data_IF_762486369851
#
_entry.id   IF_762486369851
#
_cell.length_a   1.000
_cell.length_b   1.000
_cell.length_c   1.000
_cell.angle_alpha   90.00
_cell.angle_beta   90.00
_cell.angle_gamma   90.00
#
_symmetry.space_group_name_H-M   'P 1'
#
loop_
_entity.id
_entity.type
_entity.pdbx_description
1 polymer ?
#
# COMPACT_ATOMS: atom_id res chain seq x y z
N UNK A 1 -23.13 4.21 14.87
CA UNK A 1 -22.59 2.96 14.23
C UNK A 1 -21.73 1.88 14.55
N UNK A 2 -22.54 0.49 14.94
CA UNK A 2 -21.70 -0.19 15.47
C UNK A 2 -20.60 -1.16 14.63
N UNK A 3 -19.83 -0.92 14.33
CA UNK A 3 -18.44 -1.12 13.72
C UNK A 3 -18.02 -2.38 14.13
N UNK A 4 -18.52 -3.40 13.33
CA UNK A 4 -17.66 -4.61 13.17
C UNK A 4 -16.27 -4.38 13.77
N UNK A 5 -15.93 -5.11 14.58
CA UNK A 5 -14.44 -5.65 14.70
C UNK A 5 -13.89 -5.75 13.63
N UNK A 6 -12.80 -4.90 13.75
CA UNK A 6 -11.55 -5.56 12.22
C UNK A 6 -11.02 -6.89 12.10
N UNK A 7 -10.82 -7.43 11.47
CA UNK A 7 -10.50 -8.75 11.35
C UNK A 7 -9.03 -8.57 11.37
N UNK A 8 -8.39 -9.70 12.56
CA UNK A 8 -7.39 -9.83 13.06
C UNK A 8 -5.70 -9.95 12.23
N UNK A 9 -6.44 -9.62 11.11
CA UNK A 9 -4.66 -10.10 10.19
C UNK A 9 -4.09 -8.12 10.01
N UNK A 10 -5.77 -7.40 10.48
CA UNK A 10 -5.34 -6.09 10.11
C UNK A 10 -4.86 -5.27 11.84
N UNK A 11 -4.21 -6.41 12.43
CA UNK A 11 -4.48 -6.09 13.92
C UNK A 11 -3.36 -6.72 14.95
N UNK A 12 -3.28 -7.65 15.39
CA UNK A 12 -2.72 -8.51 16.39
C UNK A 12 -1.96 -9.29 15.87
N UNK A 13 -2.41 -10.16 14.49
CA UNK A 13 -1.45 -10.91 13.08
C UNK A 13 -1.17 -10.20 12.35
N UNK A 14 -0.81 -8.84 12.23
CA UNK A 14 -0.51 -8.00 11.01
C UNK A 14 1.48 -8.55 10.51
N UNK A 15 1.91 -8.74 11.69
CA UNK A 15 3.57 -9.34 11.46
C UNK A 15 3.27 -10.65 10.53
N UNK A 16 2.11 -11.20 10.14
CA UNK A 16 2.30 -12.28 9.00
C UNK A 16 1.55 -12.44 8.08
N UNK A 17 1.05 -10.78 7.52
CA UNK A 17 0.83 -10.23 6.37
C UNK A 17 1.53 -10.98 5.10
N UNK A 18 2.91 -10.14 5.16
CA UNK A 18 3.52 -10.93 4.02
C UNK A 18 4.18 -12.36 3.67
N UNK A 19 3.39 -12.88 4.86
CA UNK A 19 3.17 -14.59 4.57
C UNK A 19 2.47 -15.21 3.54
N UNK A 20 1.36 -14.64 3.87
CA UNK A 20 0.43 -15.05 3.08
C UNK A 20 -0.02 -14.15 1.65
N UNK A 21 0.75 -13.13 1.15
CA UNK A 21 0.83 -12.49 0.15
C UNK A 21 2.05 -11.65 -0.16
N UNK A 22 3.22 -12.55 -0.30
CA UNK A 22 4.79 -11.70 -0.62
C UNK A 22 4.69 -10.68 -1.27
N UNK A 23 5.39 -9.84 -1.18
CA UNK A 23 6.07 -8.40 -1.91
C UNK A 23 6.24 -8.52 -3.47
N UNK A 24 6.94 -9.76 -3.84
CA UNK A 24 7.52 -9.75 -4.71
C UNK A 24 5.99 -10.33 -6.03
N UNK A 25 5.50 -10.91 -5.37
CA UNK A 25 4.40 -11.51 -6.46
C UNK A 25 3.04 -10.00 -6.67
N UNK A 26 3.55 -8.98 -6.43
CA UNK A 26 2.82 -7.59 -7.04
C UNK A 26 3.85 -7.03 -7.89
N UNK A 27 4.97 -7.49 -8.65
CA UNK A 27 5.22 -6.73 -9.35
C UNK A 27 4.37 -6.57 -10.54
N UNK A 28 3.77 -7.40 -11.78
CA UNK A 28 2.87 -7.46 -12.82
C UNK A 28 1.82 -6.35 -12.05
N UNK A 29 0.95 -6.58 -11.28
CA UNK A 29 -0.02 -5.64 -10.70
C UNK A 29 0.88 -4.29 -10.57
N UNK A 30 1.68 -3.69 -10.27
CA UNK A 30 2.11 -2.94 -9.52
C UNK A 30 2.75 -2.51 -11.02
N UNK A 31 2.93 -2.91 -12.03
CA UNK A 31 3.81 -2.69 -13.12
C UNK A 31 2.49 -2.36 -14.38
N UNK A 32 1.16 -3.37 -13.99
CA UNK A 32 -0.28 -2.47 -14.49
C UNK A 32 -0.03 -1.38 -14.16
N UNK A 33 -0.90 -0.78 -13.11
CA UNK A 33 -1.47 0.17 -12.73
C UNK A 33 -0.45 1.11 -13.05
N UNK A 34 0.97 1.45 -12.78
CA UNK A 34 2.08 2.41 -13.46
C UNK A 34 1.86 2.70 -15.00
N UNK A 35 1.56 1.64 -15.71
CA UNK A 35 0.94 2.08 -16.97
C UNK A 35 -0.04 2.66 -17.15
N UNK A 36 -1.25 2.81 -16.47
CA UNK A 36 -2.52 2.20 -16.74
C UNK A 36 -2.33 3.93 -15.91
N UNK A 37 -2.16 4.17 -15.21
CA UNK A 37 -1.81 5.60 -14.28
C UNK A 37 -1.22 7.16 -15.30
N UNK A 38 -0.51 6.45 -16.40
CA UNK A 38 0.55 6.73 -17.24
C UNK A 38 -0.42 7.39 -18.55
N UNK A 39 -1.35 6.36 -19.09
CA UNK A 39 -2.26 6.34 -20.09
C UNK A 39 -3.54 7.18 -19.79
N UNK A 40 -3.77 6.78 -18.63
CA UNK A 40 -4.84 7.92 -18.46
C UNK A 40 -4.89 9.25 -17.66
N UNK A 41 -3.70 9.61 -17.27
CA UNK A 41 -3.74 10.90 -16.53
C UNK A 41 -3.30 12.36 -17.90
N UNK A 42 -3.71 13.13 -17.94
CA UNK A 42 -3.34 13.99 -19.36
C UNK A 42 -2.03 14.73 -18.93
N UNK A 43 -1.10 14.37 -17.66
CA UNK A 43 -0.17 14.64 -17.76
C UNK A 43 1.13 13.39 -17.00
N UNK A 44 1.99 13.29 -17.16
CA UNK A 44 2.82 12.21 -16.36
C UNK A 44 2.38 12.29 -14.78
N UNK A 45 2.01 11.38 -13.91
CA UNK A 45 1.90 11.57 -12.94
C UNK A 45 2.73 11.41 -11.98
N UNK A 46 3.41 12.39 -11.09
CA UNK A 46 4.57 12.18 -10.03
C UNK A 46 4.40 11.47 -8.98
N UNK A 47 2.67 11.54 -8.43
CA UNK A 47 2.66 11.51 -7.28
C UNK A 47 1.38 10.98 -6.82
N UNK A 48 1.32 9.74 -5.84
CA UNK A 48 0.30 8.58 -5.93
C UNK A 48 -0.23 8.60 -4.77
N UNK A 49 -1.84 8.25 -3.99
CA UNK A 49 -2.24 8.44 -2.99
C UNK A 49 -2.84 6.82 -3.15
N UNK A 50 -2.42 5.96 -2.28
CA UNK A 50 -2.57 4.44 -2.31
C UNK A 50 -3.67 4.39 -1.09
N UNK A 51 -4.85 4.49 -1.56
CA UNK A 51 -6.03 4.09 -0.47
C UNK A 51 -6.29 2.62 0.36
N UNK A 52 -6.31 2.27 2.05
CA UNK A 52 -6.47 0.82 1.82
C UNK A 52 -4.74 0.12 1.10
N UNK A 53 -3.69 0.73 1.84
CA UNK A 53 -2.32 0.30 1.05
C UNK A 53 -1.94 -1.08 1.85
N UNK A 54 -2.62 -1.46 2.85
CA UNK A 54 -2.37 -2.09 3.91
C UNK A 54 -0.70 -2.39 3.92
N UNK A 55 -0.25 -3.99 4.04
CA UNK A 55 1.36 -4.30 3.64
C UNK A 55 1.75 -3.63 2.95
N UNK A 56 1.68 -2.63 1.92
CA UNK A 56 2.18 -1.67 1.20
C UNK A 56 2.84 -2.52 0.20
N UNK A 57 2.60 -3.84 -0.58
CA UNK A 57 2.80 -4.35 -1.56
C UNK A 57 3.67 -4.42 -2.91
N UNK A 58 1.97 -3.31 -3.36
CA UNK A 58 1.88 -2.31 -4.87
C UNK A 58 2.98 -1.59 -4.56
N UNK A 59 3.08 -0.34 -3.50
CA UNK A 59 3.29 0.67 -3.32
C UNK A 59 5.15 -0.06 -3.81
N UNK A 60 5.72 -0.71 -2.62
CA UNK A 60 6.87 -1.25 -2.86
C UNK A 60 7.78 -1.67 -4.13
N UNK A 61 6.49 -1.54 -5.06
CA UNK A 61 7.45 -1.41 -6.57
C UNK A 61 7.03 -0.51 -7.38
N UNK A 62 6.03 0.51 -7.03
CA UNK A 62 5.25 1.72 -7.60
C UNK A 62 6.33 2.54 -7.10
N UNK A 63 6.86 2.72 -6.00
CA UNK A 63 7.71 3.46 -5.86
C UNK A 63 9.23 4.72 -6.10
N UNK A 64 9.33 3.32 -7.01
CA UNK A 64 10.59 3.33 -7.78
C UNK A 64 10.20 4.12 -8.99
N UNK A 65 8.75 4.81 -9.13
CA UNK A 65 8.50 5.49 -10.69
C UNK A 65 7.33 6.64 -9.83
N UNK A 66 6.87 6.50 -8.50
CA UNK A 66 6.04 7.69 -8.10
C UNK A 66 6.25 7.77 -6.38
N UNK A 67 5.79 9.46 -6.39
CA UNK A 67 6.04 9.70 -5.04
C UNK A 67 4.83 9.13 -4.54
N UNK A 68 4.94 8.23 -3.58
CA UNK A 68 3.80 7.65 -2.88
C UNK A 68 3.32 7.68 -1.70
N UNK A 69 2.18 8.34 -1.19
CA UNK A 69 1.48 8.72 0.16
C UNK A 69 0.42 7.23 0.60
N UNK A 70 1.00 6.82 1.49
CA UNK A 70 0.26 5.12 1.73
C UNK A 70 -1.05 5.53 3.29
N UNK A 71 -2.50 5.12 2.81
CA UNK A 71 -3.07 5.16 3.82
C UNK A 71 -3.90 3.99 3.98
N UNK A 72 -3.78 4.06 5.17
CA UNK A 72 -4.75 2.40 5.61
C UNK A 72 -5.52 3.06 7.14
N UNK A 73 -6.25 2.70 7.54
CA UNK A 73 -7.31 2.62 8.50
C UNK A 73 -6.37 2.07 9.87
N UNK A 74 -5.80 0.63 9.58
CA UNK A 74 -4.58 -0.27 10.58
C UNK A 74 -3.34 0.57 10.68
N UNK A 75 -3.33 0.91 12.44
CA UNK A 75 -1.80 1.33 12.30
C UNK A 75 -0.93 0.25 12.33
N UNK A 76 -1.09 -0.98 12.74
CA UNK A 76 -0.31 -2.13 12.42
C UNK A 76 0.47 -2.52 10.90
N UNK A 77 -1.20 -2.34 9.74
CA UNK A 77 -0.48 -2.50 8.70
C UNK A 77 0.43 -1.84 8.29
N UNK A 78 0.18 -0.54 8.90
CA UNK A 78 1.21 0.69 8.70
C UNK A 78 2.66 0.26 8.91
N UNK A 79 2.77 -0.23 9.85
CA UNK A 79 3.56 -0.81 10.50
C UNK A 79 4.71 -1.54 9.60
N UNK A 80 3.78 -2.87 9.20
CA UNK A 80 4.32 -3.78 8.10
C UNK A 80 4.59 -2.85 6.74
N UNK A 81 3.68 -2.09 6.26
CA UNK A 81 4.15 -1.18 5.04
C UNK A 81 5.77 -0.75 5.40
N UNK A 82 5.60 -0.19 6.40
CA UNK A 82 6.99 0.77 6.80
C UNK A 82 8.22 -0.23 6.23
N UNK A 83 8.37 -1.47 7.11
CA UNK A 83 9.66 -2.39 6.91
C UNK A 83 10.15 -2.40 5.36
N UNK A 84 9.22 -2.11 4.43
CA UNK A 84 9.48 -2.28 3.57
C UNK A 84 9.42 -1.12 2.52
N UNK A 85 8.98 -0.30 2.90
CA UNK A 85 8.55 0.99 1.85
C UNK A 85 9.02 2.70 3.15
N UNK A 86 10.34 2.12 3.84
CA UNK A 86 10.59 3.28 4.56
C UNK A 86 10.66 4.62 3.77
N UNK A 87 10.85 5.05 3.17
CA UNK A 87 10.71 6.35 2.20
C UNK A 87 9.26 6.99 1.49
N UNK A 88 8.47 6.06 1.91
CA UNK A 88 6.86 6.21 1.28
C UNK A 88 6.29 7.11 2.74
N UNK A 89 5.48 8.09 2.68
CA UNK A 89 4.67 8.88 3.48
C UNK A 89 3.72 7.68 3.79
N UNK A 90 3.42 7.54 4.97
CA UNK A 90 2.46 6.95 5.54
C UNK A 90 1.42 8.01 6.57
N UNK A 91 0.15 7.75 6.40
CA UNK A 91 -1.12 8.11 6.88
C UNK A 91 -2.58 7.12 7.68
N UNK A 92 -2.62 7.55 8.93
CA UNK A 92 -3.78 6.78 9.52
C UNK A 92 -4.78 7.56 9.04
N UNK A 93 -6.20 6.73 7.94
CA UNK A 93 -7.25 7.39 7.74
C UNK A 93 -8.27 6.16 7.02
N UNK A 94 -9.44 7.10 7.12
CA UNK A 94 -11.32 6.13 7.10
C UNK A 94 -11.35 6.80 5.88
#
# INVERSE_FOLDING_TARGET
MTGHPSPRLFGDLAGWFHLFTAPDEYREEADFYARVLRESCAREPRTVLELGSGGGNNASHMKERFDMTLVDLSPAMLDVSRSINPECEHLEGD
#
